data_IF_250550581355
#
_entry.id   IF_250550581355
#
_cell.length_a   1.000
_cell.length_b   1.000
_cell.length_c   1.000
_cell.angle_alpha   90.00
_cell.angle_beta   90.00
_cell.angle_gamma   90.00
#
_symmetry.space_group_name_H-M   'P 1'
#
loop_
_entity.id
_entity.type
_entity.pdbx_description
1 polymer ?
#
# COMPACT_ATOMS: atom_id res chain seq x y z
N UNK A 1 -19.84 -32.51 -7.74
CA UNK A 1 -19.73 -30.51 -7.78
C UNK A 1 -18.38 -30.36 -7.11
N UNK A 2 -17.26 -29.94 -7.85
CA UNK A 2 -16.38 -29.25 -7.13
C UNK A 2 -16.65 -27.48 -6.86
N UNK A 3 -15.99 -28.06 -5.78
CA UNK A 3 -15.87 -26.15 -5.08
C UNK A 3 -14.29 -25.53 -4.93
N UNK A 4 -14.43 -24.80 -6.24
CA UNK A 4 -12.91 -24.39 -6.55
C UNK A 4 -12.84 -23.20 -4.97
N UNK A 5 -11.84 -23.82 -3.46
CA UNK A 5 -11.47 -23.46 -2.56
C UNK A 5 -10.86 -21.74 -3.57
N UNK A 6 -11.11 -20.45 -3.06
CA UNK A 6 -10.16 -19.34 -3.74
C UNK A 6 -8.98 -19.90 -2.77
N UNK A 7 -7.57 -19.31 -3.27
CA UNK A 7 -7.08 -19.15 -2.19
C UNK A 7 -6.82 -18.27 -1.08
N UNK A 8 -6.43 -18.38 0.36
CA UNK A 8 -6.73 -17.44 1.17
C UNK A 8 -5.63 -15.96 1.36
N UNK A 9 -4.94 -16.54 0.12
CA UNK A 9 -4.11 -14.81 -0.44
C UNK A 9 -4.05 -13.96 -1.20
N UNK A 10 -5.62 -14.53 -2.49
CA UNK A 10 -6.06 -13.84 -3.18
C UNK A 10 -6.81 -12.64 -2.53
N UNK A 11 -7.57 -13.22 -1.46
CA UNK A 11 -8.44 -12.01 -0.91
C UNK A 11 -7.72 -11.35 0.07
N UNK A 12 -6.38 -11.59 0.33
CA UNK A 12 -5.45 -10.33 1.18
C UNK A 12 -5.11 -8.85 -0.27
N UNK A 13 -4.53 -9.93 -1.14
CA UNK A 13 -3.84 -9.26 -2.21
C UNK A 13 -4.92 -8.05 -2.42
N UNK A 14 -5.86 -8.51 -2.51
CA UNK A 14 -7.02 -7.65 -3.74
C UNK A 14 -7.57 -6.34 -2.40
N UNK A 15 -7.69 -6.67 -1.10
CA UNK A 15 -7.75 -5.76 0.23
C UNK A 15 -6.57 -5.07 0.85
N UNK A 16 -5.28 -5.45 0.65
CA UNK A 16 -4.19 -4.63 0.18
C UNK A 16 -4.19 -3.36 -0.97
N UNK A 17 -4.65 -4.37 -2.35
CA UNK A 17 -4.75 -3.14 -3.23
C UNK A 17 -6.00 -1.88 -2.69
N UNK A 18 -7.12 -2.28 -2.24
CA UNK A 18 -8.08 -2.04 -2.55
C UNK A 18 -7.56 -0.84 -1.52
N UNK A 19 -7.08 -0.61 -0.19
CA UNK A 19 -6.27 0.30 0.54
C UNK A 19 -4.88 1.37 0.11
N UNK A 20 -4.55 0.96 -0.68
CA UNK A 20 -3.60 1.22 -1.34
C UNK A 20 -4.29 2.58 -2.74
N UNK A 21 -4.81 2.01 -3.01
CA UNK A 21 -6.08 2.39 -3.70
C UNK A 21 -6.89 3.72 -2.98
N UNK A 22 -7.48 3.19 -2.00
CA UNK A 22 -7.85 4.40 -1.15
C UNK A 22 -7.14 5.83 -0.45
N UNK A 23 -5.82 5.12 -0.38
CA UNK A 23 -4.79 5.92 0.96
C UNK A 23 -3.68 6.62 -0.15
N UNK A 24 -3.24 6.00 -0.79
CA UNK A 24 -1.76 6.37 -1.62
C UNK A 24 -1.71 6.48 -3.06
N UNK A 25 -2.66 6.47 -3.98
CA UNK A 25 -2.87 6.87 -5.08
C UNK A 25 -2.77 8.80 -5.23
N UNK A 26 -3.17 9.15 -3.98
CA UNK A 26 -2.52 10.60 -4.26
C UNK A 26 -1.88 11.12 -4.34
N UNK A 27 -0.47 10.46 -4.33
CA UNK A 27 1.29 10.95 -4.47
C UNK A 27 1.92 9.55 -5.19
N UNK A 28 1.31 8.47 -4.81
CA UNK A 28 2.24 6.85 -5.51
C UNK A 28 1.59 6.58 -6.47
N UNK A 29 2.32 6.36 -7.67
CA UNK A 29 1.74 5.20 -8.58
C UNK A 29 2.09 4.17 -8.19
N UNK A 30 0.38 3.39 -7.74
CA UNK A 30 -0.59 1.97 -7.84
C UNK A 30 -0.23 0.86 -8.68
N UNK A 31 -0.43 1.17 -10.08
CA UNK A 31 -0.19 0.39 -11.12
C UNK A 31 1.16 0.04 -11.53
N UNK A 32 1.07 -0.78 -12.49
CA UNK A 32 2.89 -1.68 -12.99
C UNK A 32 3.20 -0.73 -13.88
N UNK A 33 2.84 0.35 -14.23
CA UNK A 33 3.51 1.45 -15.36
C UNK A 33 3.56 2.73 -15.29
N UNK A 34 2.38 3.24 -14.08
CA UNK A 34 1.96 4.47 -14.04
C UNK A 34 3.38 5.10 -13.05
N UNK A 35 3.39 6.79 -13.08
CA UNK A 35 3.90 7.31 -12.41
C UNK A 35 3.59 8.07 -11.22
N UNK A 36 4.55 8.05 -10.12
CA UNK A 36 3.97 9.32 -9.22
C UNK A 36 3.14 10.34 -9.47
N UNK A 37 2.39 10.95 -8.99
CA UNK A 37 1.85 12.25 -9.06
C UNK A 37 2.55 13.48 -8.60
N UNK A 38 3.36 13.06 -7.21
CA UNK A 38 3.98 13.65 -6.60
C UNK A 38 5.25 13.36 -6.38
N UNK A 39 6.03 14.84 -7.01
CA UNK A 39 7.96 14.63 -7.49
C UNK A 39 8.81 13.83 -6.61
N UNK A 40 8.24 14.01 -5.23
CA UNK A 40 8.91 13.34 -3.79
C UNK A 40 8.43 11.57 -3.84
N UNK A 41 7.03 10.98 -4.47
CA UNK A 41 6.82 10.20 -4.29
C UNK A 41 7.18 9.19 -5.24
N UNK A 42 7.99 7.95 -4.91
CA UNK A 42 8.17 6.98 -5.72
C UNK A 42 7.17 6.07 -5.69
N UNK A 43 7.16 5.38 -7.31
CA UNK A 43 5.85 4.46 -7.20
C UNK A 43 5.93 3.30 -6.42
N UNK A 44 4.75 2.47 -6.37
CA UNK A 44 4.51 2.11 -4.89
C UNK A 44 5.10 0.66 -4.57
N UNK A 45 5.41 0.28 -6.17
CA UNK A 45 6.23 -1.31 -6.53
C UNK A 45 7.83 -1.19 -6.16
N UNK A 46 8.27 -0.11 -5.88
CA UNK A 46 9.53 0.12 -5.33
C UNK A 46 9.96 0.05 -4.06
N UNK A 47 9.29 0.18 -3.18
CA UNK A 47 9.75 0.31 -1.83
C UNK A 47 10.27 -1.27 -1.76
N UNK A 48 9.23 -2.09 -1.73
CA UNK A 48 9.53 -3.65 -1.82
C UNK A 48 10.68 -4.24 -2.47
N UNK A 49 11.48 -3.33 -3.54
CA UNK A 49 12.79 -3.48 -4.17
C UNK A 49 14.16 -2.80 -3.45
N UNK A 50 13.58 -1.70 -2.46
CA UNK A 50 14.47 -1.30 -1.78
C UNK A 50 14.61 -1.61 -0.77
N UNK A 51 14.27 -2.31 0.13
CA UNK A 51 13.69 -3.10 1.53
C UNK A 51 13.03 -3.90 1.16
N UNK A 52 13.45 -5.25 2.31
CA UNK A 52 13.06 -6.11 2.48
C UNK A 52 11.56 -6.50 2.88
N UNK A 53 10.37 -7.28 2.57
CA UNK A 53 9.29 -6.65 2.44
C UNK A 53 8.80 -6.78 4.25
N UNK A 54 9.42 -7.79 4.83
CA UNK A 54 8.74 -8.04 5.79
C UNK A 54 8.88 -7.02 7.14
N UNK A 55 10.57 -6.15 6.84
CA UNK A 55 10.12 -5.11 7.14
C UNK A 55 9.86 -3.54 6.55
N UNK A 56 8.67 -3.74 5.84
CA UNK A 56 7.89 -3.02 5.13
C UNK A 56 6.46 -3.22 5.97
N UNK A 57 6.01 -4.44 6.57
CA UNK A 57 4.69 -4.91 7.35
C UNK A 57 4.64 -3.81 8.45
N UNK A 58 5.40 -3.67 9.28
CA UNK A 58 5.09 -2.95 10.51
C UNK A 58 5.26 -1.36 9.66
N UNK A 59 5.76 -0.67 9.20
CA UNK A 59 5.54 0.39 8.58
C UNK A 59 4.61 1.18 8.34
N UNK A 60 4.08 0.21 7.50
CA UNK A 60 2.45 -0.24 6.87
C UNK A 60 1.98 -0.01 7.77
N UNK A 61 1.73 -0.90 8.37
CA UNK A 61 0.45 -1.09 9.47
C UNK A 61 0.65 -0.27 10.11
N UNK A 62 1.72 0.47 11.38
CA UNK A 62 1.20 1.66 11.45
C UNK A 62 1.41 3.10 11.11
N UNK A 63 1.75 3.30 9.84
CA UNK A 63 2.32 4.42 9.17
C UNK A 63 3.65 4.86 8.40
N UNK A 64 3.78 4.72 7.67
CA UNK A 64 5.37 5.30 6.50
C UNK A 64 5.72 6.76 7.13
N UNK A 65 6.30 7.25 8.07
CA UNK A 65 7.09 8.25 7.92
C UNK A 65 8.65 8.58 7.44
N UNK A 66 8.62 9.21 6.78
CA UNK A 66 9.44 9.72 5.29
C UNK A 66 10.40 10.63 5.69
N UNK A 67 11.36 11.52 4.98
CA UNK A 67 11.51 12.60 4.66
C UNK A 67 10.56 13.70 4.35
N UNK A 68 9.76 12.87 3.70
CA UNK A 68 8.84 14.28 3.34
C UNK A 68 7.65 13.79 3.90
N UNK A 69 6.56 15.14 3.51
CA UNK A 69 5.15 15.29 4.34
C UNK A 69 4.45 13.53 3.32
N UNK A 70 3.39 12.78 4.11
CA UNK A 70 2.65 12.26 3.99
C UNK A 70 1.46 12.21 4.07
N UNK A 71 -0.06 12.02 3.69
CA UNK A 71 -1.00 12.67 3.84
C UNK A 71 -1.11 11.15 4.98
N UNK A 72 -2.64 11.21 6.31
CA UNK A 72 -2.95 10.31 6.91
C UNK A 72 -3.51 9.28 6.52
N UNK A 73 -3.04 8.11 7.03
CA UNK A 73 -4.17 6.67 6.37
C UNK A 73 -5.19 6.61 7.03
N UNK A 74 -6.18 5.95 6.35
CA UNK A 74 -7.12 5.35 6.88
C UNK A 74 -7.95 3.59 6.49
N UNK A 75 -8.38 2.93 7.35
CA UNK A 75 -8.68 1.85 7.25
C UNK A 75 -10.10 2.18 7.72
N UNK A 76 -11.07 2.49 6.48
CA UNK A 76 -12.52 2.50 6.93
C UNK A 76 -12.85 4.01 7.71
N UNK A 77 -13.15 4.42 8.78
CA UNK A 77 -13.39 5.18 9.60
C UNK A 77 -12.20 5.62 10.63
N UNK A 78 -11.25 4.69 10.81
CA UNK A 78 -10.09 4.40 11.69
C UNK A 78 -8.72 5.16 11.19
N UNK A 79 -8.41 6.31 11.58
CA UNK A 79 -7.31 6.57 11.33
C UNK A 79 -6.19 5.55 11.84
N UNK A 80 -5.26 5.90 10.95
CA UNK A 80 -4.18 5.10 11.56
C UNK A 80 -3.11 6.16 12.15
N UNK A 81 -2.11 6.06 13.06
CA UNK A 81 -1.32 7.41 13.36
C UNK A 81 -0.18 7.20 13.25
N UNK A 82 0.41 8.93 13.72
CA UNK A 82 1.61 9.12 12.98
C UNK A 82 2.71 8.31 14.97
#
# INVERSE_FOLDING_TARGET
MIVLATPAGADLKDKGAALVQENCVRCHGITAEDCSLSPQAIPFRFPGRLYPIESLEEALAEGIKVAHEMPELYSGRTKYWL
#
